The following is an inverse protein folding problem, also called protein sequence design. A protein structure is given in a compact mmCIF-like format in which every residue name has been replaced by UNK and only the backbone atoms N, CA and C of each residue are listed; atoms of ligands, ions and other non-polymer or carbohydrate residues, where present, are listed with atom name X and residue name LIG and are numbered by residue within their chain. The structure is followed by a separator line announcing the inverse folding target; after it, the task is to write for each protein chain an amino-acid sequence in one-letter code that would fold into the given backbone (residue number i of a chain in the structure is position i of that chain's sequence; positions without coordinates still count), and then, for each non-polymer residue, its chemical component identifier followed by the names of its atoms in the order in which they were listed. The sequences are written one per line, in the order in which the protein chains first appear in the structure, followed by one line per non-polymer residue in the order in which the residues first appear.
data_IF_938497742333
#
_entry.id   IF_938497742333
#
_cell.length_a   1.000
_cell.length_b   1.000
_cell.length_c   1.000
_cell.angle_alpha   90.00
_cell.angle_beta   90.00
_cell.angle_gamma   90.00
#
_symmetry.space_group_name_H-M   'P 1'
#
loop_
_entity.id
_entity.type
_entity.pdbx_description
1 polymer ?
#
# COMPACT_ATOMS: atom_id res chain seq x y z
N UNK A 1 18.68 -8.51 -0.77
CA UNK A 1 16.80 -9.10 -0.93
C UNK A 1 15.82 -8.06 -0.94
N UNK A 2 14.69 -8.13 -2.03
CA UNK A 2 13.67 -7.77 -1.70
C UNK A 2 12.70 -8.04 -1.20
N UNK A 3 12.06 -7.50 -0.63
CA UNK A 3 10.60 -7.08 0.24
C UNK A 3 9.35 -6.68 -0.89
N UNK A 4 8.23 -7.35 -0.81
CA UNK A 4 7.06 -7.19 -1.85
C UNK A 4 5.56 -7.08 -0.23
N UNK A 5 5.43 -5.82 -0.83
CA UNK A 5 3.85 -6.07 0.14
C UNK A 5 2.96 -6.28 -1.07
N UNK A 6 2.13 -7.50 -1.34
CA UNK A 6 0.62 -7.76 -1.72
C UNK A 6 -0.83 -7.15 -1.31
N UNK A 7 -1.06 -6.77 -2.02
CA UNK A 7 -2.37 -5.65 -1.65
C UNK A 7 -3.16 -6.74 -2.43
N UNK A 8 -4.40 -6.83 -1.34
CA UNK A 8 -5.55 -7.96 -1.81
C UNK A 8 -6.85 -7.29 -1.07
N UNK A 9 -8.40 -7.18 -2.35
CA UNK A 9 -9.44 -6.68 -1.76
C UNK A 9 -10.48 -8.10 -2.28
N UNK A 10 -10.87 -8.04 -1.09
CA UNK A 10 -12.19 -9.15 -1.12
C UNK A 10 -11.55 -10.66 -1.91
N UNK A 11 -10.35 -10.94 -1.36
CA UNK A 11 -9.75 -11.90 -1.49
C UNK A 11 -8.65 -12.08 -3.44
N UNK A 12 -9.43 -10.95 -3.86
CA UNK A 12 -8.69 -10.71 -5.28
C UNK A 12 -7.29 -9.93 -5.21
N UNK A 13 -6.05 -10.50 -5.39
CA UNK A 13 -4.88 -9.43 -6.13
C UNK A 13 -5.22 -8.55 -6.74
N UNK A 14 -4.77 -7.09 -5.91
CA UNK A 14 -4.93 -5.77 -6.89
C UNK A 14 -3.82 -5.38 -6.98
N UNK A 15 -2.83 -5.03 -6.06
CA UNK A 15 -1.17 -4.74 -6.99
C UNK A 15 0.33 -5.72 -5.80
N UNK A 16 1.20 -5.33 -6.66
CA UNK A 16 2.42 -6.12 -6.35
C UNK A 16 3.19 -4.82 -5.44
N UNK A 17 3.36 -4.31 -4.69
CA UNK A 17 4.61 -3.26 -4.07
C UNK A 17 5.51 -3.22 -3.87
N UNK A 18 6.72 -2.71 -4.08
CA UNK A 18 8.16 -3.24 -3.94
C UNK A 18 8.48 -2.19 -2.18
N UNK A 19 8.13 -3.01 -0.99
CA UNK A 19 8.10 -2.97 -0.07
C UNK A 19 9.36 -2.64 0.07
N UNK A 20 10.53 -2.65 -0.23
CA UNK A 20 12.25 -2.17 0.15
C UNK A 20 12.39 -0.93 -0.08
N UNK A 21 11.71 -0.28 -1.42
CA UNK A 21 11.81 0.64 -1.86
C UNK A 21 10.94 1.98 -1.60
N UNK A 22 9.71 1.27 -0.50
CA UNK A 22 8.48 2.50 -0.24
C UNK A 22 9.37 3.54 0.59
N UNK A 23 9.05 4.69 0.45
CA UNK A 23 9.83 5.58 1.17
C UNK A 23 8.42 6.31 1.71
N UNK A 24 7.34 7.04 1.29
CA UNK A 24 6.09 7.19 2.48
C UNK A 24 4.79 6.67 2.04
N UNK A 25 3.39 6.64 2.79
CA UNK A 25 2.57 5.97 2.54
C UNK A 25 1.35 7.71 3.27
N UNK A 26 1.00 7.63 2.20
CA UNK A 26 0.00 9.04 2.28
C UNK A 26 -1.38 9.35 2.35
N UNK A 27 -2.38 9.78 3.27
CA UNK A 27 -3.79 9.21 2.43
C UNK A 27 -3.89 10.68 2.56
N UNK A 28 -4.16 10.95 1.00
CA UNK A 28 -4.47 12.67 0.64
C UNK A 28 -6.17 12.48 0.32
N UNK A 29 -6.65 12.01 0.61
CA UNK A 29 -8.48 12.45 0.96
C UNK A 29 -8.70 10.95 1.90
N UNK A 30 -9.98 11.32 1.83
CA UNK A 30 -10.99 9.46 2.36
C UNK A 30 -10.85 8.93 1.83
N UNK A 31 -10.76 8.90 0.24
CA UNK A 31 -10.99 7.72 -0.52
C UNK A 31 -10.02 7.75 -1.62
N UNK A 32 -8.66 8.07 -1.28
CA UNK A 32 -7.42 8.16 -1.89
C UNK A 32 -6.20 8.42 -0.96
N UNK A 33 -5.50 7.09 -1.14
CA UNK A 33 -3.97 6.70 -0.58
C UNK A 33 -3.07 7.14 -1.45
N UNK A 34 -2.01 7.29 -1.17
CA UNK A 34 -0.60 7.64 -2.31
C UNK A 34 0.55 7.16 -1.99
N UNK A 35 0.69 5.74 -2.45
CA UNK A 35 2.14 5.44 -2.22
C UNK A 35 3.70 6.21 -3.17
N UNK A 36 4.72 6.26 -2.36
CA UNK A 36 5.65 7.04 -3.44
C UNK A 36 6.93 6.21 -2.65
N UNK A 37 7.41 6.21 -4.25
CA UNK A 37 9.29 5.21 -4.38
C UNK A 37 10.20 6.21 -4.06
N UNK A 38 10.00 7.39 -4.69
CA UNK A 38 10.77 7.97 -4.74
C UNK A 38 10.70 9.94 -4.34
N UNK A 39 11.38 10.73 -3.86
CA UNK A 39 11.35 11.91 -3.41
C UNK A 39 10.65 12.89 -4.16
N UNK A 40 11.15 12.55 -5.40
CA UNK A 40 10.87 13.73 -6.46
C UNK A 40 9.13 13.38 -7.19
N UNK A 41 8.19 14.52 -7.05
CA UNK A 41 7.02 14.20 -7.70
C UNK A 41 7.07 13.70 -9.13
N UNK A 42 5.88 13.00 -9.09
CA UNK A 42 5.20 12.57 -10.45
C UNK A 42 5.48 11.34 -10.91
N UNK A 43 6.73 10.83 -10.79
CA UNK A 43 7.40 9.45 -11.78
C UNK A 43 7.48 8.24 -11.34
N UNK A 44 6.97 8.54 -9.44
CA UNK A 44 7.50 7.00 -8.81
C UNK A 44 5.92 6.96 -7.75
N UNK A 45 4.95 6.84 -8.07
CA UNK A 45 3.96 6.89 -7.06
C UNK A 45 2.82 5.82 -7.55
N UNK A 46 2.35 4.92 -6.65
CA UNK A 46 1.17 4.35 -6.67
C UNK A 46 -0.09 5.13 -6.00
N UNK A 47 -1.04 5.37 -6.92
CA UNK A 47 -2.67 6.01 -5.91
C UNK A 47 -3.02 4.52 -5.95
N UNK A 48 -4.59 4.46 -4.46
CA UNK A 48 -5.02 3.51 -4.50
C UNK A 48 -6.27 4.72 -4.31
N UNK A 49 -7.22 4.14 -4.56
CA UNK A 49 -8.50 4.40 -4.32
C UNK A 49 -9.10 3.14 -3.58
N UNK A 50 -10.00 4.14 -2.50
CA UNK A 50 -10.69 3.00 -1.88
C UNK A 50 -11.71 3.68 -1.24
N UNK A 51 -13.06 2.90 -0.76
CA UNK A 51 -14.26 3.15 0.06
C UNK A 51 -13.77 4.23 0.76
N UNK A 52 -14.38 5.05 1.12
CA UNK A 52 -14.79 6.58 2.51
C UNK A 52 -13.79 6.37 3.39
N UNK A 53 -13.01 6.31 3.73
CA UNK A 53 -12.61 6.54 4.97
C UNK A 53 -12.27 7.58 5.80
N UNK A 54 -13.74 7.74 6.45
CA UNK A 54 -14.09 8.71 7.31
C UNK A 54 -13.28 9.84 8.38
N UNK A 55 -12.10 8.78 8.92
CA UNK A 55 -10.70 9.39 9.68
C UNK A 55 -9.62 10.06 8.80
N UNK A 56 -9.73 9.68 7.41
CA UNK A 56 -8.68 10.31 6.96
C UNK A 56 -7.02 9.27 6.93
N UNK A 57 -7.08 8.60 7.99
CA UNK A 57 -6.25 7.43 8.63
C UNK A 57 -6.23 6.24 8.47
N UNK A 58 -6.91 5.97 8.15
CA UNK A 58 -7.33 4.96 8.46
C UNK A 58 -6.94 3.68 7.79
N UNK A 59 -6.89 3.92 6.42
CA UNK A 59 -5.99 3.21 5.44
C UNK A 59 -4.58 3.41 5.08
N UNK A 60 -4.37 4.44 5.22
CA UNK A 60 -2.83 4.52 5.44
C UNK A 60 -2.14 3.51 6.34
N UNK A 61 -2.82 4.04 8.08
CA UNK A 61 -2.06 2.85 9.23
C UNK A 61 -2.34 1.62 9.19
N UNK A 62 -2.89 0.70 8.49
CA UNK A 62 -3.42 -0.30 7.98
C UNK A 62 -2.09 -0.41 6.77
N UNK A 63 -1.30 0.02 5.96
CA UNK A 63 -0.63 -0.21 5.14
C UNK A 63 0.34 0.25 5.85
N UNK A 64 0.58 1.09 6.52
CA UNK A 64 1.63 1.37 7.16
C UNK A 64 2.08 -0.08 8.37
N UNK A 65 1.26 -0.35 9.30
CA UNK A 65 1.26 -1.75 9.85
C UNK A 65 1.93 -2.93 9.22
N UNK A 66 1.12 -3.37 8.46
CA UNK A 66 1.05 -4.29 6.52
C UNK A 66 2.94 -3.74 6.58
N UNK A 67 3.10 -2.73 6.11
CA UNK A 67 4.89 -2.54 5.91
C UNK A 67 5.55 -3.12 7.17
N UNK A 68 5.49 -2.80 8.10
CA UNK A 68 6.38 -2.97 9.48
C UNK A 68 6.46 -4.81 9.37
N UNK A 69 4.81 -5.37 9.40
CA UNK A 69 4.99 -6.87 8.98
C UNK A 69 6.06 -7.42 7.96
N UNK A 70 5.76 -6.97 6.93
CA UNK A 70 6.36 -7.04 5.75
C UNK A 70 7.86 -7.43 6.16
N UNK A 71 8.08 -6.35 6.30
CA UNK A 71 10.10 -5.79 6.78
C UNK A 71 10.45 -6.99 7.67
N UNK A 72 9.62 -6.81 9.20
CA UNK A 72 9.73 -7.62 9.97
C UNK A 72 10.03 -9.24 9.79
N UNK A 73 9.18 -10.06 9.11
CA UNK A 73 9.03 -11.10 8.10
C UNK A 73 10.58 -11.50 7.86
N UNK A 74 10.89 -12.93 7.73
CA UNK A 74 12.07 -14.01 7.29
C UNK A 74 11.89 -13.43 6.13
N UNK A 75 13.14 -13.50 5.17
CA UNK A 75 12.78 -13.21 3.81
C UNK A 75 12.76 -14.81 2.80
N UNK A 76 12.31 -15.77 3.42
CA UNK A 76 11.74 -16.52 2.92
C UNK A 76 10.45 -16.82 2.52
N UNK A 77 9.60 -15.36 3.11
CA UNK A 77 8.34 -15.35 2.84
C UNK A 77 8.17 -13.53 2.88
N UNK A 78 8.78 -13.37 1.78
CA UNK A 78 8.98 -12.03 1.29
C UNK A 78 7.94 -11.36 0.60
N UNK A 79 6.35 -12.13 0.42
CA UNK A 79 5.32 -11.36 0.60
C UNK A 79 4.00 -11.50 1.27
N UNK A 80 4.39 -11.55 2.15
CA UNK A 80 2.77 -11.61 3.02
C UNK A 80 1.77 -10.86 2.09
N UNK A 81 0.61 -11.71 2.47
CA UNK A 81 -1.02 -10.87 1.84
C UNK A 81 -1.30 -9.89 2.97
N UNK A 82 -1.77 -8.74 2.50
CA UNK A 82 -2.32 -8.14 3.49
C UNK A 82 -3.85 -7.65 2.63
N UNK A 83 -4.56 -7.51 3.35
CA UNK A 83 -6.13 -7.36 3.04
C UNK A 83 -6.39 -6.40 3.13
N UNK A 84 -6.76 -5.08 2.47
CA UNK A 84 -7.22 -3.92 3.48
C UNK A 84 -9.35 -4.15 3.69
N UNK A 85 -9.49 -3.69 5.11
CA UNK A 85 -10.73 -3.70 4.96
C UNK A 85 -11.62 -2.55 4.26
N UNK A 86 -11.05 -1.67 3.87
CA UNK A 86 -11.34 -0.59 2.76
C UNK A 86 -11.83 -1.43 1.46
N UNK A 87 -12.71 -1.03 0.41
CA UNK A 87 -12.90 -1.74 -1.04
C UNK A 87 -12.04 -0.68 -1.75
N UNK A 88 -11.13 -1.51 -2.41
CA UNK A 88 -10.22 -0.79 -3.40
C UNK A 88 -11.24 -0.54 -4.77
N UNK A 89 -11.38 0.21 -4.96
CA UNK A 89 -12.10 0.64 -6.45
C UNK A 89 -11.01 0.78 -7.58
N UNK A 90 -9.73 1.27 -7.44
CA UNK A 90 -8.79 1.60 -8.42
C UNK A 90 -7.45 1.74 -7.97
N UNK A 91 -6.26 1.33 -9.00
CA UNK A 91 -5.15 1.26 -8.39
C UNK A 91 -4.39 1.76 -9.60
N UNK A 92 -3.69 3.24 -9.73
CA UNK A 92 -2.87 3.89 -11.08
C UNK A 92 -1.81 4.13 -10.31
N UNK A 93 -0.59 3.50 -11.76
CA UNK A 93 1.00 4.06 -11.62
C UNK A 93 1.19 5.41 -12.36
N UNK A 94 1.98 6.10 -11.78
CA UNK A 94 2.62 7.47 -12.57
C UNK A 94 3.96 8.04 -12.14
#
# INVERSE_FOLDING_TARGET
MTKYLNLYFGNQPTALLNASKLRSIEQTSTTTTVIKYNGSASADLITITHAADASGLAVQNQLVEALGTVMRAPYTNAAPLVTLDFAISQVANS
#
